data_IF_108929276588
#
_entry.id   IF_108929276588
#
_cell.length_a   1.000
_cell.length_b   1.000
_cell.length_c   1.000
_cell.angle_alpha   90.00
_cell.angle_beta   90.00
_cell.angle_gamma   90.00
#
_symmetry.space_group_name_H-M   'P 1'
#
loop_
_entity.id
_entity.type
_entity.pdbx_description
1 polymer ?
#
# COMPACT_ATOMS: atom_id res chain seq x y z
N UNK A 1 -8.81 0.78 -35.52
CA UNK A 1 -8.80 0.10 -33.76
C UNK A 1 -8.36 0.48 -32.83
N UNK A 2 -9.15 0.85 -31.62
CA UNK A 2 -8.77 1.86 -30.87
C UNK A 2 -7.39 1.29 -30.19
N UNK A 3 -6.55 1.82 -30.16
CA UNK A 3 -5.06 2.31 -29.14
C UNK A 3 -5.82 2.48 -27.73
N UNK A 4 -5.95 1.61 -26.84
CA UNK A 4 -6.28 1.48 -25.43
C UNK A 4 -4.46 2.34 -25.03
N UNK A 5 -4.68 3.38 -25.28
CA UNK A 5 -3.46 4.24 -24.59
C UNK A 5 -3.54 4.13 -22.97
N UNK A 6 -3.03 2.52 -22.89
CA UNK A 6 -2.32 3.04 -20.95
C UNK A 6 -2.50 4.08 -20.36
N UNK A 7 -3.32 4.48 -19.90
CA UNK A 7 -3.41 5.56 -18.92
C UNK A 7 -2.00 4.81 -17.99
N UNK A 8 -0.98 4.44 -17.84
CA UNK A 8 -0.14 4.31 -16.53
C UNK A 8 -0.23 5.96 -15.91
N UNK A 9 -1.27 5.91 -15.03
CA UNK A 9 -1.98 6.65 -14.04
C UNK A 9 -0.37 6.68 -13.01
N UNK A 10 0.15 7.75 -13.20
CA UNK A 10 1.45 7.81 -12.48
C UNK A 10 1.62 7.42 -11.18
N UNK A 11 2.67 6.49 -11.04
CA UNK A 11 2.96 6.10 -9.39
C UNK A 11 3.39 7.69 -8.45
N UNK A 12 2.62 7.69 -7.89
CA UNK A 12 2.71 9.18 -6.80
C UNK A 12 4.14 9.18 -7.20
N UNK A 13 4.82 10.26 -8.08
CA UNK A 13 5.93 10.42 -8.01
C UNK A 13 6.98 11.02 -6.65
N UNK A 14 6.55 11.32 -5.83
CA UNK A 14 6.76 11.73 -4.72
C UNK A 14 6.90 10.71 -4.02
N UNK A 15 6.69 9.65 -3.63
CA UNK A 15 6.80 7.99 -2.72
C UNK A 15 7.91 7.71 -2.80
N UNK A 16 8.83 7.52 -2.07
CA UNK A 16 10.02 7.27 -1.57
C UNK A 16 9.45 5.97 -1.57
N UNK A 17 9.72 4.38 -2.18
CA UNK A 17 9.66 2.95 -2.51
C UNK A 17 10.81 2.51 -1.98
N UNK A 18 11.84 2.87 -2.08
CA UNK A 18 13.18 2.82 -1.19
C UNK A 18 13.34 2.64 0.14
N UNK A 19 12.47 3.77 0.73
CA UNK A 19 12.50 4.52 2.09
C UNK A 19 10.98 3.52 2.66
N UNK A 20 10.03 2.68 2.13
CA UNK A 20 9.12 2.06 2.62
C UNK A 20 9.42 0.45 2.58
N UNK A 21 10.19 -0.18 1.55
CA UNK A 21 11.01 -1.14 1.52
C UNK A 21 12.24 -1.53 2.69
N UNK A 22 12.98 -0.12 2.76
CA UNK A 22 14.19 0.10 4.41
C UNK A 22 13.52 -0.49 5.27
N UNK A 23 12.12 0.17 5.55
CA UNK A 23 10.93 0.38 6.86
C UNK A 23 10.70 -0.88 7.00
N UNK A 24 9.76 -1.70 5.90
CA UNK A 24 9.27 -2.91 5.89
C UNK A 24 10.85 -4.30 6.40
N UNK A 25 11.66 -3.63 6.23
CA UNK A 25 13.02 -4.51 6.28
C UNK A 25 13.40 -4.46 7.85
N UNK A 26 13.62 -3.52 8.25
CA UNK A 26 14.25 -2.71 9.51
C UNK A 26 13.82 -3.12 10.30
N UNK A 27 12.41 -3.16 10.49
CA UNK A 27 11.07 -3.75 11.11
C UNK A 27 11.01 -4.73 12.16
N UNK A 28 11.35 -4.92 13.13
CA UNK A 28 11.05 -6.14 14.57
C UNK A 28 10.11 -7.07 14.19
N UNK A 29 8.61 -6.92 13.91
CA UNK A 29 7.80 -7.42 14.34
C UNK A 29 7.44 -8.16 12.92
N UNK A 30 8.11 -7.36 11.71
CA UNK A 30 8.26 -7.69 10.11
C UNK A 30 9.01 -8.57 10.33
N UNK A 31 9.76 -8.49 10.77
CA UNK A 31 11.01 -9.26 11.10
C UNK A 31 10.92 -10.83 11.65
N UNK A 32 10.48 -11.05 12.81
CA UNK A 32 9.69 -11.87 13.64
C UNK A 32 9.15 -12.82 12.52
N UNK A 33 7.72 -11.75 11.99
CA UNK A 33 6.94 -12.60 11.00
C UNK A 33 7.64 -13.50 9.88
N UNK A 34 9.02 -12.62 9.36
CA UNK A 34 9.95 -13.59 8.02
C UNK A 34 10.02 -14.74 8.41
N UNK A 35 11.02 -14.44 9.99
CA UNK A 35 11.79 -15.57 10.33
C UNK A 35 10.71 -16.53 10.55
N UNK A 36 9.27 -16.46 10.98
CA UNK A 36 8.55 -17.66 11.20
C UNK A 36 8.26 -18.22 10.32
N UNK A 37 8.10 -17.56 9.14
CA UNK A 37 7.58 -17.87 7.19
C UNK A 37 8.87 -18.86 6.76
N UNK A 38 10.18 -18.28 7.42
CA UNK A 38 11.25 -19.23 6.58
C UNK A 38 11.17 -20.96 7.91
N UNK A 39 10.28 -20.92 8.92
CA UNK A 39 9.85 -22.58 9.47
C UNK A 39 8.79 -22.67 9.20
N UNK A 40 8.14 -22.28 8.43
CA UNK A 40 6.79 -23.17 8.26
C UNK A 40 5.78 -22.88 7.05
N UNK A 41 5.84 -23.78 5.89
CA UNK A 41 4.87 -24.02 4.68
C UNK A 41 3.66 -23.87 4.81
N UNK A 42 3.12 -22.86 5.05
CA UNK A 42 1.41 -22.39 4.80
C UNK A 42 1.28 -21.08 4.25
N UNK A 43 -0.40 -20.68 4.12
CA UNK A 43 -0.65 -19.69 3.25
C UNK A 43 -1.07 -18.27 3.45
N UNK A 44 0.37 -18.06 4.35
CA UNK A 44 0.77 -17.05 4.87
C UNK A 44 1.43 -15.95 3.94
N UNK A 45 2.03 -14.76 3.91
CA UNK A 45 2.45 -13.88 3.37
C UNK A 45 4.26 -14.33 2.67
N UNK A 46 4.30 -14.14 2.00
CA UNK A 46 5.71 -14.95 0.99
C UNK A 46 6.35 -13.97 1.55
N UNK A 47 8.05 -14.43 1.25
CA UNK A 47 9.35 -13.47 1.29
C UNK A 47 10.06 -13.63 0.18
N UNK A 48 9.75 -12.43 -0.59
CA UNK A 48 10.86 -12.35 -1.82
C UNK A 48 12.16 -11.45 -1.24
N UNK A 49 13.41 -11.75 -1.18
CA UNK A 49 14.28 -11.48 -0.79
C UNK A 49 14.14 -11.27 1.12
N UNK A 50 14.40 -10.16 1.09
CA UNK A 50 14.23 -9.52 2.54
C UNK A 50 12.69 -8.25 2.44
N UNK A 51 11.90 -8.68 1.54
CA UNK A 51 10.53 -7.94 1.54
C UNK A 51 9.86 -9.11 1.32
N UNK A 52 8.66 -8.27 2.68
CA UNK A 52 7.92 -9.09 3.15
C UNK A 52 6.23 -8.75 2.20
N UNK A 53 5.78 -9.76 1.04
CA UNK A 53 4.48 -9.68 0.27
C UNK A 53 3.44 -10.73 0.77
N UNK A 54 2.21 -10.11 0.88
CA UNK A 54 1.13 -10.23 1.22
C UNK A 54 0.45 -10.54 -0.41
N UNK A 55 0.02 -11.82 -0.92
CA UNK A 55 -0.42 -11.91 -2.21
C UNK A 55 0.17 -11.12 -3.33
N UNK A 56 1.88 -10.66 -3.56
CA UNK A 56 2.38 -10.25 -4.56
C UNK A 56 2.21 -8.73 -3.82
N UNK A 57 2.04 -8.30 -2.97
CA UNK A 57 1.86 -6.78 -2.42
C UNK A 57 2.61 -6.75 -0.96
N UNK A 58 3.67 -5.88 -1.49
CA UNK A 58 4.64 -5.29 -0.01
C UNK A 58 3.68 -5.09 0.91
N UNK A 59 4.21 -5.71 2.00
CA UNK A 59 3.44 -5.57 3.71
C UNK A 59 4.05 -4.44 4.19
N UNK A 60 3.19 -3.38 4.68
CA UNK A 60 3.82 -2.28 5.47
C UNK A 60 3.70 -2.47 6.52
N UNK A 61 3.97 -1.67 7.54
CA UNK A 61 3.56 -1.34 9.16
C UNK A 61 2.45 -0.39 9.21
N UNK A 62 1.23 -0.60 9.72
CA UNK A 62 0.06 -0.07 10.03
C UNK A 62 0.63 1.62 10.74
N UNK A 63 1.92 1.25 11.04
CA UNK A 63 2.39 2.58 12.11
C UNK A 63 3.61 3.66 11.00
N UNK A 64 3.45 2.95 9.61
CA UNK A 64 4.11 3.52 9.03
C UNK A 64 3.94 4.85 8.82
N UNK A 65 5.39 6.07 8.96
CA UNK A 65 5.14 7.23 8.71
C UNK A 65 4.78 7.79 7.37
N UNK A 66 4.86 6.69 6.18
CA UNK A 66 4.45 6.99 5.04
C UNK A 66 3.24 7.02 4.34
N UNK A 67 2.14 6.25 5.40
CA UNK A 67 1.18 5.83 4.92
C UNK A 67 0.08 7.06 5.07
N UNK A 68 -0.06 8.43 5.61
CA UNK A 68 -0.54 9.39 5.57
C UNK A 68 -0.16 10.33 4.15
N UNK A 69 1.25 10.28 3.66
CA UNK A 69 1.49 10.96 2.15
C UNK A 69 1.15 10.24 1.24
N UNK A 70 1.04 8.85 1.44
CA UNK A 70 0.74 7.99 0.76
C UNK A 70 -0.85 8.01 0.39
N UNK A 71 -1.48 8.18 1.42
CA UNK A 71 -3.03 8.47 1.41
C UNK A 71 -3.44 9.59 0.95
N UNK A 72 -2.88 10.78 1.33
CA UNK A 72 -2.54 12.34 0.49
C UNK A 72 -2.44 12.41 -0.78
N UNK A 73 -1.66 11.98 -1.19
CA UNK A 73 -1.25 11.79 -2.57
C UNK A 73 -2.23 11.37 -3.72
N UNK A 74 -2.93 10.08 -3.20
CA UNK A 74 -4.06 9.43 -3.88
C UNK A 74 -5.00 10.15 -3.92
N UNK A 75 -5.13 11.13 -2.45
CA UNK A 75 -6.73 11.77 -2.83
C UNK A 75 -6.33 13.14 -3.47
N UNK A 76 -5.00 13.48 -3.75
CA UNK A 76 -5.01 14.90 -4.70
C UNK A 76 -4.89 14.23 -6.12
N UNK A 77 -4.76 13.30 -6.53
CA UNK A 77 -5.26 12.65 -7.81
C UNK A 77 -6.54 12.28 -8.58
N UNK A 78 -7.16 12.08 -7.31
CA UNK A 78 -8.74 11.66 -7.60
C UNK A 78 -9.78 12.96 -7.70
N UNK A 79 -9.97 12.90 -8.97
CA UNK A 79 -11.10 13.88 -9.56
C UNK A 79 -12.37 12.78 -8.98
N UNK A 80 -13.25 13.10 -8.38
CA UNK A 80 -14.56 12.29 -7.84
C UNK A 80 -15.07 11.79 -6.79
N UNK A 81 -15.63 12.47 -5.88
CA UNK A 81 -16.80 11.97 -4.69
C UNK A 81 -16.06 10.22 -4.46
N UNK A 82 -17.22 9.93 -3.89
CA UNK A 82 -17.47 8.07 -2.65
C UNK A 82 -16.62 7.39 -3.77
N UNK A 83 -16.92 7.29 -5.30
CA UNK A 83 -15.87 6.86 -6.27
C UNK A 83 -14.48 6.94 -6.16
N UNK A 84 -13.51 8.14 -5.28
CA UNK A 84 -12.58 7.83 -4.88
C UNK A 84 -12.18 7.09 -3.89
N UNK A 85 -12.53 6.69 -2.73
CA UNK A 85 -12.04 5.83 -1.75
C UNK A 85 -11.96 4.74 -2.33
N UNK A 86 -13.03 3.63 -3.53
CA UNK A 86 -12.73 2.21 -3.76
C UNK A 86 -11.25 2.27 -5.03
N UNK A 87 -11.18 3.69 -5.90
CA UNK A 87 -10.43 3.78 -6.71
C UNK A 87 -8.90 4.26 -6.08
N UNK A 88 -8.83 4.44 -4.91
CA UNK A 88 -7.73 4.90 -3.84
C UNK A 88 -7.29 3.53 -2.82
N UNK A 89 -8.25 3.17 -2.84
CA UNK A 89 -8.13 1.41 -2.16
C UNK A 89 -7.45 0.71 -2.89
N UNK A 90 -8.19 0.41 -4.18
CA UNK A 90 -8.42 -0.41 -5.20
C UNK A 90 -6.91 -0.60 -5.71
N UNK A 91 -6.44 1.10 -5.69
CA UNK A 91 -5.27 1.11 -6.80
C UNK A 91 -4.02 0.88 -5.34
N UNK A 92 -4.23 1.87 -4.10
CA UNK A 92 -3.04 0.94 -2.90
C UNK A 92 -3.07 -0.63 -3.03
N UNK A 93 -4.16 -1.50 -3.37
CA UNK A 93 -4.25 -2.93 -3.02
C UNK A 93 -3.44 -3.39 -3.96
N UNK A 94 -3.52 -3.05 -5.10
CA UNK A 94 -2.45 -3.58 -6.16
C UNK A 94 -1.12 -3.83 -5.89
N UNK A 95 -0.25 -3.08 -4.96
CA UNK A 95 1.14 -2.90 -4.52
C UNK A 95 1.07 -2.89 -3.29
N UNK A 96 0.36 -2.32 -2.30
CA UNK A 96 0.49 -2.44 -0.76
C UNK A 96 -0.18 -3.43 0.16
N UNK A 97 0.20 -3.64 0.89
CA UNK A 97 -0.75 -4.35 2.00
C UNK A 97 -0.70 -3.46 3.17
N UNK A 98 -1.52 -3.56 4.50
CA UNK A 98 -1.21 -3.32 5.89
C UNK A 98 -2.32 -3.82 6.30
N UNK A 99 -2.44 -4.24 7.74
CA UNK A 99 -2.92 -4.60 8.50
C UNK A 99 -4.28 -3.39 9.00
N UNK A 100 -5.98 -3.25 8.60
CA UNK A 100 -6.86 -2.82 8.65
C UNK A 100 -6.73 -1.44 7.48
N UNK A 101 -5.95 -1.33 6.68
CA UNK A 101 -5.41 -0.88 5.14
C UNK A 101 -7.07 0.14 5.08
N UNK A 102 -7.94 -0.88 4.84
CA UNK A 102 -9.70 -0.50 4.63
C UNK A 102 -10.06 0.41 4.88
N UNK A 103 -10.11 0.35 6.37
CA UNK A 103 -10.17 1.64 7.40
C UNK A 103 -9.75 2.73 7.58
N UNK A 104 -7.98 2.81 7.63
CA UNK A 104 -6.85 3.45 7.34
C UNK A 104 -7.37 4.72 6.28
N UNK A 105 -7.42 3.90 4.94
CA UNK A 105 -8.14 4.96 3.90
C UNK A 105 -9.90 5.61 4.24
N UNK A 106 -10.75 4.55 4.82
CA UNK A 106 -11.68 5.46 4.70
C UNK A 106 -12.00 6.32 5.63
N UNK A 107 -11.21 6.35 6.71
CA UNK A 107 -10.58 7.76 7.81
C UNK A 107 -10.44 8.81 7.14
N UNK A 108 -9.45 8.47 6.35
CA UNK A 108 -8.41 9.57 5.42
C UNK A 108 -9.30 10.12 4.73
N UNK A 109 -10.31 9.88 4.01
CA UNK A 109 -11.19 10.13 2.69
C UNK A 109 -12.31 11.07 3.79
N UNK A 110 -12.93 10.23 4.70
CA UNK A 110 -13.77 11.17 5.68
C UNK A 110 -13.20 12.14 6.43
N UNK A 111 -12.14 12.48 6.18
CA UNK A 111 -11.55 13.83 6.69
C UNK A 111 -11.21 14.58 5.78
N UNK A 112 -11.42 14.20 4.46
CA UNK A 112 -11.47 15.15 3.17
C UNK A 112 -12.57 16.59 3.28
N UNK A 113 -11.99 17.76 3.49
CA UNK A 113 -13.03 18.83 3.73
C UNK A 113 -13.95 18.93 2.28
N UNK A 114 -13.29 18.45 1.32
CA UNK A 114 -14.13 18.35 -0.32
C UNK A 114 -14.90 17.39 -0.69
N UNK A 115 -14.94 16.34 0.26
CA UNK A 115 -15.66 14.84 -0.35
C UNK A 115 -16.86 14.53 0.17
#
# INVERSE_FOLDING_TARGET
>A
MGELQELAMSIPLMLNWGAIKEESMQDEELGKIRADLLKNETNHPSNEGETLLYQGRLVMLRTSAHIPQLLQEFQKNTVGGHSGIQKTYGRLATELYWRGMHKGVEEMVARCEVC
#
